data_IF_872134359484
#
_entry.id   IF_872134359484
#
_cell.length_a   1.000
_cell.length_b   1.000
_cell.length_c   1.000
_cell.angle_alpha   90.00
_cell.angle_beta   90.00
_cell.angle_gamma   90.00
#
_symmetry.space_group_name_H-M   'P 1'
#
loop_
_entity.id
_entity.type
_entity.pdbx_description
1 polymer ?
#
# COMPACT_ATOMS: atom_id res chain seq x y z
N UNK A 1 18.18 -61.19 10.66
CA UNK A 1 16.31 -61.16 9.92
C UNK A 1 16.08 -61.40 11.53
N UNK A 2 15.88 -59.55 12.07
CA UNK A 2 15.21 -58.95 13.11
C UNK A 2 15.18 -57.47 13.76
N UNK A 3 15.70 -56.46 12.42
CA UNK A 3 15.90 -55.03 13.14
C UNK A 3 14.61 -54.31 12.46
N UNK A 4 13.94 -55.18 11.28
CA UNK A 4 13.26 -54.23 10.40
C UNK A 4 11.73 -54.27 10.36
N UNK A 5 11.40 -55.01 11.67
CA UNK A 5 10.04 -55.09 12.08
C UNK A 5 10.01 -54.02 13.06
N UNK A 6 10.82 -52.93 14.28
CA UNK A 6 10.50 -51.68 14.86
C UNK A 6 10.29 -50.38 14.32
N UNK A 7 9.94 -50.28 13.05
CA UNK A 7 10.08 -48.69 12.72
C UNK A 7 9.48 -48.40 11.71
N UNK A 8 8.10 -49.25 11.24
CA UNK A 8 7.10 -48.90 10.52
C UNK A 8 5.61 -49.17 11.53
N UNK A 9 5.75 -48.99 13.16
CA UNK A 9 4.86 -48.27 13.87
C UNK A 9 4.11 -47.06 14.53
N UNK A 10 5.42 -46.14 13.86
CA UNK A 10 5.38 -44.75 14.93
C UNK A 10 4.78 -44.03 13.75
N UNK A 11 3.92 -44.22 12.91
CA UNK A 11 2.90 -43.49 12.33
C UNK A 11 1.53 -43.58 12.69
N UNK A 12 1.04 -43.70 13.99
CA UNK A 12 -0.35 -43.55 14.29
C UNK A 12 -0.53 -42.36 15.34
N UNK A 13 -1.03 -41.53 14.52
CA UNK A 13 -1.91 -39.93 15.18
C UNK A 13 -1.65 -39.53 16.15
N UNK A 14 -0.80 -38.50 15.81
CA UNK A 14 -0.95 -37.27 16.93
C UNK A 14 -1.96 -36.54 15.97
N UNK A 15 -3.27 -36.83 17.24
CA UNK A 15 -4.55 -36.03 16.35
C UNK A 15 -3.96 -35.49 17.98
N UNK A 16 -3.57 -34.17 17.79
CA UNK A 16 -3.35 -33.14 18.86
C UNK A 16 -4.63 -31.86 18.43
N UNK A 17 -5.23 -32.15 19.79
CA UNK A 17 -6.63 -31.41 19.95
C UNK A 17 -6.62 -30.20 18.85
N UNK A 18 -6.95 -29.95 18.37
CA UNK A 18 -7.25 -28.18 17.80
C UNK A 18 -7.16 -27.48 18.94
N UNK A 19 -6.48 -26.03 18.83
CA UNK A 19 -6.48 -25.21 19.73
C UNK A 19 -8.08 -24.19 19.79
N UNK A 20 -8.89 -23.82 20.64
CA UNK A 20 -10.32 -23.08 20.09
C UNK A 20 -9.46 -22.07 19.03
N UNK A 21 -8.60 -21.26 19.23
CA UNK A 21 -8.12 -20.36 17.95
C UNK A 21 -7.92 -21.18 16.53
N UNK A 22 -7.42 -22.35 16.65
CA UNK A 22 -7.38 -23.04 15.54
C UNK A 22 -8.97 -23.71 14.65
N UNK A 23 -9.50 -24.14 15.52
CA UNK A 23 -10.91 -24.15 15.36
C UNK A 23 -11.63 -23.16 14.85
N UNK A 24 -11.40 -22.20 15.35
CA UNK A 24 -12.43 -20.09 14.65
C UNK A 24 -11.52 -20.41 13.43
N UNK A 25 -10.38 -20.36 13.24
CA UNK A 25 -9.68 -20.33 12.13
C UNK A 25 -10.42 -21.14 10.39
N UNK A 26 -10.45 -22.52 11.33
CA UNK A 26 -10.74 -23.53 9.93
C UNK A 26 -12.29 -23.21 9.71
N UNK A 27 -13.03 -22.75 10.61
CA UNK A 27 -14.16 -22.77 10.72
C UNK A 27 -14.66 -21.18 9.85
N UNK A 28 -13.68 -20.15 10.13
CA UNK A 28 -13.65 -19.03 9.39
C UNK A 28 -13.53 -19.05 7.81
N UNK A 29 -12.30 -19.84 7.25
CA UNK A 29 -11.34 -20.35 6.25
C UNK A 29 -12.75 -20.85 5.82
N UNK A 30 -13.36 -21.63 5.91
CA UNK A 30 -14.75 -22.64 5.49
C UNK A 30 -15.97 -22.30 4.87
N UNK A 31 -16.33 -21.04 5.83
CA UNK A 31 -17.30 -20.30 5.91
C UNK A 31 -16.85 -18.63 4.84
N UNK A 32 -15.37 -18.12 4.58
CA UNK A 32 -14.96 -17.43 3.36
C UNK A 32 -15.69 -17.42 2.12
N UNK A 33 -15.97 -18.14 1.61
CA UNK A 33 -16.64 -17.88 -0.36
C UNK A 33 -18.39 -17.87 0.36
N UNK A 34 -18.83 -18.58 0.95
CA UNK A 34 -20.78 -17.93 1.28
C UNK A 34 -20.19 -16.71 1.83
N UNK A 35 -19.70 -16.17 3.33
CA UNK A 35 -19.72 -14.76 3.47
C UNK A 35 -18.90 -13.43 1.81
N UNK A 36 -17.84 -13.75 1.52
CA UNK A 36 -17.95 -13.11 0.11
C UNK A 36 -19.52 -13.29 -0.87
N UNK A 37 -19.73 -13.89 -1.22
CA UNK A 37 -21.23 -13.99 -1.76
C UNK A 37 -22.02 -13.23 -1.15
N UNK A 38 -22.21 -13.51 -0.08
CA UNK A 38 -23.20 -12.45 1.02
C UNK A 38 -22.90 -11.05 1.01
N UNK A 39 -21.36 -10.57 1.17
CA UNK A 39 -21.01 -9.22 1.01
C UNK A 39 -21.05 -8.42 -0.20
N UNK A 40 -21.29 -9.53 -1.39
CA UNK A 40 -21.11 -9.15 -2.98
C UNK A 40 -22.58 -8.56 -3.14
N UNK A 41 -23.68 -9.57 -2.34
CA UNK A 41 -25.25 -8.88 -2.55
C UNK A 41 -25.30 -7.50 -1.58
N UNK A 42 -24.88 -7.73 -0.59
CA UNK A 42 -24.69 -6.18 -0.15
C UNK A 42 -24.54 -5.30 -0.94
N UNK A 43 -23.54 -5.41 -1.49
CA UNK A 43 -22.65 -4.33 -2.32
C UNK A 43 -22.83 -3.76 -3.32
N UNK A 44 -23.93 -5.11 -3.91
CA UNK A 44 -25.22 -4.81 -5.10
C UNK A 44 -25.81 -3.99 -4.99
N UNK A 45 -26.90 -4.47 -3.42
CA UNK A 45 -28.12 -3.32 -2.77
C UNK A 45 -27.41 -2.24 -2.48
N UNK A 46 -25.91 -2.00 -2.25
CA UNK A 46 -25.38 -0.31 -1.91
C UNK A 46 -25.60 0.01 -3.15
N UNK A 47 -24.79 -0.05 -3.86
CA UNK A 47 -24.63 0.73 -5.42
C UNK A 47 -26.39 0.70 -6.15
N UNK A 48 -27.10 -0.34 -6.19
CA UNK A 48 -28.73 0.03 -6.38
C UNK A 48 -29.28 1.46 -5.65
N UNK A 49 -29.25 1.45 -4.57
CA UNK A 49 -29.43 2.54 -3.56
C UNK A 49 -28.62 3.65 -3.92
N UNK A 50 -27.71 3.63 -4.90
CA UNK A 50 -26.96 5.03 -4.98
C UNK A 50 -25.54 5.38 -4.03
N UNK A 51 -25.27 4.19 -3.35
CA UNK A 51 -24.45 4.40 -2.28
C UNK A 51 -23.18 3.91 -2.60
N UNK A 52 -22.63 4.77 -3.77
CA UNK A 52 -21.38 3.72 -4.07
C UNK A 52 -20.11 3.83 -3.60
N UNK A 53 -19.84 4.66 -2.47
CA UNK A 53 -18.76 4.43 -1.48
C UNK A 53 -18.67 3.72 -0.59
N UNK A 54 -19.99 3.19 -0.02
CA UNK A 54 -20.46 1.76 0.83
C UNK A 54 -20.45 0.63 -0.06
N UNK A 55 -21.05 0.52 -1.60
CA UNK A 55 -20.37 -0.11 -2.51
C UNK A 55 -19.36 -0.95 -2.55
N UNK A 56 -18.18 0.38 -2.51
CA UNK A 56 -17.05 -0.05 -2.67
C UNK A 56 -16.28 -0.53 -1.65
N UNK A 57 -16.36 -0.41 -0.68
CA UNK A 57 -16.11 -1.10 0.50
C UNK A 57 -16.38 -2.47 0.55
N UNK A 58 -17.94 -2.84 0.59
CA UNK A 58 -18.07 -4.27 0.31
C UNK A 58 -17.64 -4.97 -0.38
N UNK A 59 -17.49 -4.70 -1.52
CA UNK A 59 -16.66 -5.29 -3.40
C UNK A 59 -15.23 -5.49 -2.81
N UNK A 60 -14.72 -4.29 -1.81
CA UNK A 60 -13.14 -4.80 -1.31
C UNK A 60 -13.47 -6.11 -0.69
N UNK A 61 -14.01 -5.85 0.48
CA UNK A 61 -14.14 -6.76 1.31
C UNK A 61 -14.31 -8.51 1.09
N UNK A 62 -15.82 -8.22 -0.22
CA UNK A 62 -15.49 -9.72 -0.76
C UNK A 62 -14.57 -9.85 -1.61
N UNK A 63 -13.65 -9.22 -2.19
CA UNK A 63 -12.57 -9.53 -3.12
C UNK A 63 -11.33 -9.88 -2.37
N UNK A 64 -11.35 -9.35 -0.97
CA UNK A 64 -10.20 -9.94 0.11
C UNK A 64 -10.40 -10.91 0.53
N UNK A 65 -11.94 -11.59 0.85
CA UNK A 65 -12.45 -13.02 0.99
C UNK A 65 -12.12 -13.88 -0.27
N UNK A 66 -12.63 -13.62 -1.04
CA UNK A 66 -12.73 -14.58 -2.64
C UNK A 66 -12.18 -13.64 -3.74
N UNK A 67 -10.84 -13.74 -4.13
CA UNK A 67 -10.02 -12.96 -5.22
C UNK A 67 -10.76 -13.46 -6.32
N UNK A 68 -11.33 -12.32 -7.16
CA UNK A 68 -12.19 -12.93 -8.87
C UNK A 68 -12.20 -11.56 -9.32
N UNK A 69 -11.79 -11.88 -10.41
CA UNK A 69 -11.91 -10.95 -11.73
C UNK A 69 -12.90 -9.84 -10.94
N UNK A 70 -14.30 -10.27 -11.64
CA UNK A 70 -15.67 -9.72 -11.52
C UNK A 70 -15.94 -8.78 -10.00
N UNK A 71 -15.11 -9.13 -9.02
CA UNK A 71 -15.30 -8.65 -7.80
C UNK A 71 -14.34 -7.31 -8.15
N UNK A 72 -13.27 -7.93 -8.44
CA UNK A 72 -12.96 -6.13 -9.13
C UNK A 72 -12.31 -5.66 -9.86
N UNK A 73 -13.42 -6.20 -11.01
CA UNK A 73 -13.95 -4.92 -11.93
C UNK A 73 -15.02 -4.24 -11.16
N UNK A 74 -15.67 -4.54 -10.31
CA UNK A 74 -17.17 -4.04 -9.45
C UNK A 74 -16.83 -3.25 -8.85
N UNK A 75 -15.48 -3.38 -8.03
CA UNK A 75 -14.68 -2.59 -6.90
C UNK A 75 -13.92 -1.24 -7.77
N UNK A 76 -13.50 -1.41 -8.92
CA UNK A 76 -13.09 -0.34 -9.73
C UNK A 76 -14.17 0.63 -10.29
N UNK A 77 -15.25 -0.48 -10.85
CA UNK A 77 -16.68 0.70 -11.06
C UNK A 77 -17.06 1.67 -9.97
N UNK A 78 -16.85 1.11 -8.60
CA UNK A 78 -17.34 1.84 -7.68
C UNK A 78 -16.44 3.47 -7.15
N UNK A 79 -15.43 2.97 -7.38
CA UNK A 79 -14.18 3.63 -6.88
C UNK A 79 -14.39 4.82 -8.15
N UNK A 80 -14.46 4.26 -9.41
CA UNK A 80 -15.00 5.52 -10.72
C UNK A 80 -16.74 6.38 -10.03
N UNK A 81 -17.11 5.62 -9.90
CA UNK A 81 -18.70 6.42 -9.41
C UNK A 81 -18.80 6.92 -7.83
N UNK A 82 -17.68 6.86 -7.25
CA UNK A 82 -17.30 7.84 -6.05
C UNK A 82 -16.31 8.54 -6.09
N UNK A 83 -15.90 9.18 -6.96
CA UNK A 83 -15.56 10.40 -7.72
C UNK A 83 -13.59 10.03 -7.67
N UNK A 84 -13.36 8.84 -6.94
CA UNK A 84 -11.87 8.10 -7.35
C UNK A 84 -11.38 7.68 -8.35
N UNK A 85 -11.24 9.09 -9.71
CA UNK A 85 -10.94 8.32 -10.67
C UNK A 85 -9.18 7.84 -10.69
N UNK A 86 -8.29 8.32 -9.85
CA UNK A 86 -7.38 7.63 -10.02
C UNK A 86 -7.08 6.36 -9.26
N UNK A 87 -7.37 6.12 -8.10
CA UNK A 87 -7.50 4.74 -7.45
C UNK A 87 -8.54 3.58 -8.78
N UNK A 88 -9.44 4.19 -9.78
CA UNK A 88 -10.49 3.42 -10.15
C UNK A 88 -9.38 3.42 -11.56
N UNK A 89 -8.54 3.97 -11.99
CA UNK A 89 -7.41 3.98 -13.36
C UNK A 89 -6.22 3.02 -12.93
N UNK A 90 -5.85 2.66 -11.85
CA UNK A 90 -5.23 2.36 -11.15
C UNK A 90 -5.49 0.79 -10.91
N UNK A 91 -7.04 0.35 -10.86
CA UNK A 91 -7.37 -0.89 -10.89
C UNK A 91 -7.77 -1.35 -12.17
N UNK A 92 -8.19 -0.10 -12.88
CA UNK A 92 -8.32 -0.71 -14.63
C UNK A 92 -6.93 -1.23 -15.06
N UNK A 93 -5.80 -0.81 -14.78
CA UNK A 93 -4.87 -0.60 -15.29
C UNK A 93 -4.25 -2.42 -14.91
N UNK A 94 -4.45 -2.72 -13.41
CA UNK A 94 -4.35 -4.08 -12.89
C UNK A 94 -5.16 -4.91 -13.76
N UNK A 95 -6.05 -4.88 -13.82
CA UNK A 95 -6.76 -5.54 -14.44
C UNK A 95 -6.76 -6.44 -15.84
N UNK A 96 -6.36 -5.07 -16.88
CA UNK A 96 -5.65 -5.76 -18.33
C UNK A 96 -4.19 -5.94 -18.36
N UNK A 97 -3.21 -5.79 -16.95
CA UNK A 97 -2.00 -6.24 -17.06
C UNK A 97 -1.66 -7.23 -16.24
N UNK A 98 -2.76 -7.91 -15.61
CA UNK A 98 -2.84 -9.10 -15.02
C UNK A 98 -2.58 -10.21 -15.40
N UNK A 99 -2.57 -10.72 -16.85
CA UNK A 99 -2.44 -11.58 -17.61
C UNK A 99 -3.66 -12.65 -17.38
N UNK A 100 -4.67 -12.16 -16.55
CA UNK A 100 -5.57 -13.36 -16.60
C UNK A 100 -6.26 -13.12 -18.02
N UNK A 101 -6.84 -14.27 -18.59
CA UNK A 101 -7.44 -14.09 -19.74
C UNK A 101 -8.78 -13.75 -19.84
N UNK A 102 -9.16 -12.00 -20.42
CA UNK A 102 -10.22 -11.59 -19.91
C UNK A 102 -11.20 -11.81 -21.64
N UNK A 103 -12.23 -11.99 -21.24
CA UNK A 103 -13.06 -12.20 -22.09
C UNK A 103 -13.45 -11.04 -23.14
N UNK A 104 -13.65 -10.64 -24.98
CA UNK A 104 -13.46 -9.77 -25.07
C UNK A 104 -14.09 -8.24 -24.90
N UNK A 105 -15.73 -8.71 -24.29
CA UNK A 105 -16.61 -8.17 -23.84
C UNK A 105 -16.04 -7.19 -22.62
N UNK A 106 -14.83 -7.97 -21.08
CA UNK A 106 -14.62 -7.51 -20.51
C UNK A 106 -13.27 -6.35 -20.81
N UNK A 107 -12.51 -6.79 -21.77
CA UNK A 107 -11.01 -5.85 -22.38
C UNK A 107 -12.10 -4.63 -22.61
N UNK A 108 -13.18 -4.54 -23.75
CA UNK A 108 -13.40 -3.30 -24.55
C UNK A 108 -14.22 -2.69 -22.88
N UNK A 109 -14.77 -3.08 -22.18
CA UNK A 109 -15.59 -2.28 -21.27
C UNK A 109 -14.28 -1.66 -20.18
N UNK A 110 -13.47 -2.39 -19.83
CA UNK A 110 -12.30 -1.54 -18.79
C UNK A 110 -11.39 -1.13 -19.77
N UNK A 111 -11.43 -0.66 -20.81
CA UNK A 111 -10.87 -0.01 -21.57
C UNK A 111 -11.47 1.30 -21.58
N UNK A 112 -12.99 1.23 -22.01
CA UNK A 112 -13.71 2.58 -21.55
C UNK A 112 -13.86 3.32 -20.98
N UNK A 113 -14.03 2.39 -19.77
CA UNK A 113 -14.01 3.12 -18.13
C UNK A 113 -12.73 3.44 -18.05
N UNK A 114 -11.16 3.29 -18.45
CA UNK A 114 -10.29 3.59 -18.34
C UNK A 114 -10.03 4.85 -19.12
N UNK A 115 -10.66 5.17 -20.07
CA UNK A 115 -11.04 6.41 -20.62
C UNK A 115 -11.94 7.19 -20.17
N UNK A 116 -12.99 6.91 -19.26
CA UNK A 116 -13.53 7.98 -18.34
C UNK A 116 -12.58 7.98 -17.33
N UNK A 117 -12.22 7.70 -16.57
CA UNK A 117 -11.37 8.23 -15.44
C UNK A 117 -10.45 8.93 -16.19
N UNK A 118 -9.89 9.08 -17.35
CA UNK A 118 -9.43 9.94 -17.71
C UNK A 118 -9.58 10.84 -18.43
N UNK A 119 -10.68 10.79 -18.73
CA UNK A 119 -11.68 11.87 -18.86
C UNK A 119 -12.41 12.94 -17.89
N UNK A 120 -12.31 12.02 -16.92
CA UNK A 120 -12.80 12.51 -15.42
C UNK A 120 -11.89 13.80 -15.17
N UNK A 121 -10.55 13.25 -14.76
CA UNK A 121 -9.39 13.94 -14.22
C UNK A 121 -8.87 15.18 -14.96
N UNK A 122 -9.23 14.87 -16.65
CA UNK A 122 -8.73 15.99 -17.59
C UNK A 122 -9.94 16.55 -17.40
N UNK A 123 -11.59 16.98 -17.01
CA UNK A 123 -12.71 17.55 -17.42
C UNK A 123 -12.23 18.96 -16.44
N UNK A 124 -11.08 18.67 -15.38
CA UNK A 124 -10.21 19.66 -15.43
C UNK A 124 -9.74 21.18 -15.88
N UNK A 125 -9.35 20.55 -17.24
CA UNK A 125 -8.29 21.00 -18.13
C UNK A 125 -9.14 21.12 -19.90
N UNK A 126 -9.61 22.13 -20.35
CA UNK A 126 -10.51 22.16 -21.57
C UNK A 126 -9.47 22.29 -22.69
N UNK A 127 -9.92 21.49 -23.73
CA UNK A 127 -9.46 21.52 -24.87
C UNK A 127 -8.53 20.45 -25.72
N UNK A 128 -8.48 19.44 -25.04
CA UNK A 128 -7.47 18.19 -25.83
C UNK A 128 -8.51 16.95 -26.64
N UNK A 129 -8.41 16.93 -27.77
CA UNK A 129 -8.97 15.44 -27.92
C UNK A 129 -8.70 13.80 -27.56
N UNK A 130 -9.87 13.36 -27.71
CA UNK A 130 -9.17 11.92 -26.66
C UNK A 130 -8.11 11.42 -26.85
N UNK A 131 -7.71 11.35 -28.33
CA UNK A 131 -6.51 10.32 -28.67
C UNK A 131 -5.39 11.09 -27.64
N UNK A 132 -5.35 12.27 -28.14
CA UNK A 132 -4.13 13.53 -27.08
C UNK A 132 -4.05 13.25 -25.51
N UNK A 133 -5.12 13.08 -24.62
CA UNK A 133 -5.68 12.81 -23.96
C UNK A 133 -5.21 11.16 -23.41
N UNK A 134 -5.34 10.33 -24.41
CA UNK A 134 -4.63 9.36 -23.96
C UNK A 134 -3.21 9.09 -24.27
N UNK A 135 -2.65 9.60 -24.96
CA UNK A 135 -1.09 10.12 -25.25
C UNK A 135 -0.35 11.15 -23.98
N UNK A 136 -1.42 11.95 -22.91
CA UNK A 136 -0.80 12.55 -22.31
C UNK A 136 -0.87 11.93 -20.92
N UNK A 137 -1.43 11.05 -21.10
CA UNK A 137 -1.96 9.85 -19.49
C UNK A 137 -1.23 8.77 -19.53
N UNK A 138 -0.74 8.30 -20.81
CA UNK A 138 0.31 7.22 -20.87
C UNK A 138 1.65 8.24 -20.62
N UNK A 139 1.92 9.38 -20.79
CA UNK A 139 3.28 10.06 -20.08
C UNK A 139 3.01 10.34 -18.98
N UNK A 140 1.60 10.39 -18.48
CA UNK A 140 2.00 10.45 -17.07
C UNK A 140 2.16 9.30 -16.00
N UNK A 141 1.85 8.23 -16.55
CA UNK A 141 2.28 6.69 -16.57
C UNK A 141 3.15 6.62 -15.67
N UNK A 142 4.23 7.34 -15.97
CA UNK A 142 5.76 7.37 -15.44
C UNK A 142 6.34 7.92 -14.36
N UNK A 143 5.31 8.85 -14.09
CA UNK A 143 5.40 9.71 -12.99
C UNK A 143 4.69 9.56 -11.29
N UNK A 144 3.43 9.53 -11.43
CA UNK A 144 2.57 9.33 -10.20
C UNK A 144 3.26 7.71 -8.94
N UNK A 145 3.40 8.03 -8.50
CA UNK A 145 3.68 6.63 -7.56
C UNK A 145 2.37 6.28 -6.87
N UNK A 146 2.41 4.92 -7.21
CA UNK A 146 1.09 3.80 -7.24
C UNK A 146 0.87 4.00 -5.73
N UNK A 147 -0.43 4.66 -5.72
CA UNK A 147 -1.52 5.22 -3.94
C UNK A 147 -1.91 4.06 -4.32
N UNK A 148 -1.60 3.47 -2.93
CA UNK A 148 -2.34 1.90 -2.42
C UNK A 148 -4.26 2.17 -2.08
N UNK A 149 -4.83 1.77 -2.37
CA UNK A 149 -6.42 1.54 -2.50
C UNK A 149 -6.82 1.97 -1.07
N UNK A 150 -7.32 3.35 -0.86
CA UNK A 150 -7.83 3.89 0.34
C UNK A 150 -8.69 3.37 0.67
N UNK A 151 -9.16 2.54 1.40
CA UNK A 151 -10.28 1.99 1.82
C UNK A 151 -10.96 3.18 3.13
N UNK A 152 -11.57 4.59 3.12
CA UNK A 152 -11.77 5.37 3.80
C UNK A 152 -13.22 4.71 4.42
N UNK A 153 -13.50 4.28 5.38
CA UNK A 153 -14.77 3.88 6.39
C UNK A 153 -15.98 5.14 5.57
N UNK A 154 -16.76 4.53 4.69
CA UNK A 154 -17.98 4.79 4.19
C UNK A 154 -18.70 4.94 5.64
N UNK A 155 -19.78 6.16 6.04
CA UNK A 155 -20.93 6.46 7.22
C UNK A 155 -21.82 4.74 6.91
N UNK A 156 -22.18 4.24 8.13
CA UNK A 156 -22.80 3.10 8.13
C UNK A 156 -24.03 3.41 7.52
N UNK A 157 -24.69 2.20 7.02
CA UNK A 157 -25.65 2.02 5.88
C UNK A 157 -26.88 2.09 6.71
N UNK A 158 -27.91 3.20 6.59
CA UNK A 158 -29.13 3.40 6.16
C UNK A 158 -30.17 1.66 5.81
N UNK A 159 -28.89 0.33 5.71
CA UNK A 159 -29.89 -0.65 5.27
C UNK A 159 -31.27 -1.10 6.60
N UNK A 160 -30.65 -0.55 7.68
CA UNK A 160 -31.48 -1.24 8.94
C UNK A 160 -31.17 -2.17 9.61
N UNK A 161 -31.73 -2.65 10.42
CA UNK A 161 -31.36 -4.20 11.02
C UNK A 161 -31.63 -5.42 10.99
N UNK A 162 -31.40 -5.48 9.78
CA UNK A 162 -32.00 -6.72 9.09
C UNK A 162 -30.54 -8.07 8.99
N UNK A 163 -31.52 -9.09 9.38
CA UNK A 163 -30.62 -9.97 10.07
C UNK A 163 -29.50 -10.22 9.24
N UNK A 164 -29.36 -10.13 7.72
CA UNK A 164 -28.59 -10.61 7.29
C UNK A 164 -27.04 -9.55 7.33
N UNK A 165 -27.26 -8.11 7.14
CA UNK A 165 -26.56 -7.48 8.20
C UNK A 165 -25.26 -7.41 8.63
N UNK A 166 -26.39 -7.94 10.07
CA UNK A 166 -26.03 -7.95 11.72
C UNK A 166 -24.92 -9.17 11.17
N UNK A 167 -25.56 -10.57 10.88
CA UNK A 167 -24.44 -11.67 10.62
C UNK A 167 -23.42 -11.42 9.62
N UNK A 168 -23.60 -10.81 8.73
CA UNK A 168 -22.22 -10.39 7.35
C UNK A 168 -21.08 -9.60 8.18
N UNK A 169 -21.53 -8.17 8.91
CA UNK A 169 -21.14 -7.82 9.65
C UNK A 169 -20.22 -8.33 11.39
N UNK A 170 -21.03 -9.09 11.66
CA UNK A 170 -19.93 -10.39 12.63
C UNK A 170 -18.97 -11.19 11.91
N UNK A 171 -19.56 -11.67 10.97
CA UNK A 171 -18.83 -12.76 10.35
C UNK A 171 -17.24 -11.89 9.43
N UNK A 172 -17.60 -10.84 9.11
CA UNK A 172 -16.61 -9.76 8.74
C UNK A 172 -15.38 -9.29 9.74
N UNK A 173 -16.32 -9.42 11.22
CA UNK A 173 -15.30 -8.74 12.28
C UNK A 173 -14.19 -9.98 12.66
N UNK A 174 -15.20 -11.18 12.60
CA UNK A 174 -14.25 -12.58 12.84
C UNK A 174 -13.46 -12.95 12.11
N UNK A 175 -13.58 -12.60 10.90
CA UNK A 175 -12.91 -13.03 9.64
C UNK A 175 -11.37 -11.29 9.37
N UNK A 176 -11.47 -10.68 10.01
CA UNK A 176 -10.56 -9.45 10.61
C UNK A 176 -9.78 -9.75 11.60
N UNK A 177 -10.36 -10.79 12.96
CA UNK A 177 -9.46 -11.12 13.27
C UNK A 177 -8.73 -12.43 13.59
N UNK A 178 -9.43 -13.19 12.42
CA UNK A 178 -8.67 -13.83 12.10
C UNK A 178 -7.31 -14.02 11.42
N UNK A 179 -7.47 -12.68 10.37
CA UNK A 179 -6.34 -12.24 9.40
C UNK A 179 -5.47 -11.47 9.90
N UNK A 180 -6.02 -10.57 11.48
CA UNK A 180 -4.61 -9.91 12.11
C UNK A 180 -3.76 -10.52 12.94
N UNK A 181 -4.52 -12.01 13.55
CA UNK A 181 -4.24 -13.04 14.17
C UNK A 181 -2.83 -13.57 12.81
N UNK A 182 -2.80 -13.60 11.76
CA UNK A 182 -2.10 -14.11 11.03
C UNK A 182 -0.93 -13.15 10.20
N UNK A 183 -1.31 -11.80 11.11
CA UNK A 183 -0.32 -10.73 10.49
C UNK A 183 -1.04 -9.85 8.72
N UNK A 184 -1.63 -10.10 8.64
CA UNK A 184 -2.30 -9.92 7.54
C UNK A 184 -3.33 -8.78 7.63
N UNK A 185 -2.36 -7.66 8.33
CA UNK A 185 -3.05 -6.31 8.55
C UNK A 185 -3.73 -5.47 7.58
N UNK A 186 -3.38 -5.80 6.42
CA UNK A 186 -3.82 -4.71 5.15
C UNK A 186 -5.10 -5.66 4.96
N UNK A 187 -5.12 -7.04 4.81
CA UNK A 187 -6.72 -7.94 4.90
C UNK A 187 -7.66 -7.09 6.05
N UNK A 188 -7.37 -7.59 7.40
CA UNK A 188 -7.99 -6.96 8.73
C UNK A 188 -8.16 -5.79 8.31
N UNK A 189 -7.62 -4.92 7.48
CA UNK A 189 -8.06 -3.48 7.76
C UNK A 189 -9.52 -3.37 7.06
N UNK A 190 -9.47 -3.84 6.05
CA UNK A 190 -10.28 -3.73 4.58
C UNK A 190 -11.52 -4.52 5.54
N UNK A 191 -11.67 -5.99 6.09
CA UNK A 191 -12.66 -6.41 6.94
C UNK A 191 -13.29 -5.65 8.11
N UNK A 192 -12.51 -5.16 8.96
CA UNK A 192 -13.06 -4.21 9.94
C UNK A 192 -13.77 -2.62 9.55
N UNK A 193 -13.27 -2.69 8.08
CA UNK A 193 -13.94 -0.97 7.68
C UNK A 193 -15.03 -1.52 7.28
N UNK A 194 -15.76 -2.34 6.69
CA UNK A 194 -16.58 -3.03 6.17
C UNK A 194 -17.84 -3.23 7.14
N UNK A 195 -17.24 -4.28 7.94
CA UNK A 195 -17.65 -4.62 9.12
C UNK A 195 -18.32 -3.40 9.91
N UNK A 196 -17.76 -2.14 10.09
CA UNK A 196 -18.23 -0.79 10.67
C UNK A 196 -19.35 -0.15 9.91
N UNK A 197 -19.12 -0.38 8.30
CA UNK A 197 -19.82 0.30 7.77
C UNK A 197 -21.24 -0.15 7.51
N UNK A 198 -21.04 -2.13 7.49
CA UNK A 198 -22.31 -2.56 7.64
C UNK A 198 -23.45 -1.98 9.12
N UNK A 199 -22.35 -1.84 10.43
CA UNK A 199 -22.88 -2.25 11.68
C UNK A 199 -23.18 -1.05 12.40
N UNK A 200 -22.24 -0.19 12.28
CA UNK A 200 -21.97 1.17 12.67
C UNK A 200 -21.03 0.87 13.95
N UNK A 201 -20.17 -0.43 14.35
CA UNK A 201 -20.24 -0.57 15.66
C UNK A 201 -18.82 0.14 15.78
N UNK A 202 -18.36 0.72 16.97
CA UNK A 202 -17.45 1.44 17.08
C UNK A 202 -15.86 0.56 17.43
N UNK A 203 -16.29 -0.55 17.61
CA UNK A 203 -14.86 -2.01 18.15
C UNK A 203 -14.79 -2.24 16.47
N UNK A 204 -15.50 -2.17 15.53
CA UNK A 204 -15.06 -2.63 14.27
C UNK A 204 -14.02 -1.53 13.58
N UNK A 205 -14.62 -0.69 13.98
CA UNK A 205 -14.01 1.39 13.59
C UNK A 205 -12.23 1.60 14.36
N UNK A 206 -12.07 1.44 15.54
CA UNK A 206 -11.11 1.25 16.22
C UNK A 206 -10.42 -0.02 15.68
N UNK A 207 -10.82 -0.94 15.68
CA UNK A 207 -10.01 -2.34 14.95
C UNK A 207 -9.33 -1.87 13.34
N UNK A 208 -10.03 -1.28 12.84
CA UNK A 208 -9.55 -1.01 11.48
C UNK A 208 -8.51 0.01 11.69
N UNK A 209 -8.57 0.93 12.45
CA UNK A 209 -7.52 2.18 12.69
C UNK A 209 -6.21 1.63 13.03
N UNK A 210 -6.45 0.22 13.99
CA UNK A 210 -5.35 -0.04 14.45
C UNK A 210 -4.58 -0.97 13.67
N UNK A 211 -5.24 -1.16 12.62
CA UNK A 211 -4.92 -2.17 11.85
C UNK A 211 -3.52 -1.01 10.87
N UNK A 212 -4.45 0.01 10.49
CA UNK A 212 -3.82 1.23 9.50
C UNK A 212 -2.30 1.46 10.02
N UNK A 213 -2.65 1.54 11.81
CA UNK A 213 -1.34 1.93 12.66
C UNK A 213 0.05 0.67 11.93
N UNK A 214 -0.54 -0.56 11.91
CA UNK A 214 0.02 -1.45 11.99
C UNK A 214 0.73 -1.13 10.62
N UNK A 215 0.31 -0.93 9.64
CA UNK A 215 0.69 -0.58 8.00
C UNK A 215 1.62 0.19 7.88
N UNK A 216 1.58 1.48 9.07
CA UNK A 216 2.50 2.55 9.06
C UNK A 216 2.18 3.40 7.77
N UNK A 217 3.05 4.32 6.97
CA UNK A 217 3.24 5.55 6.30
C UNK A 217 1.93 5.97 6.23
N UNK A 218 1.14 6.51 5.05
CA UNK A 218 0.16 7.01 4.87
C UNK A 218 -1.08 6.61 5.35
N UNK A 219 -0.98 5.35 6.18
CA UNK A 219 -2.33 4.55 6.55
C UNK A 219 -2.10 5.05 7.79
N UNK A 220 -0.63 5.30 8.41
CA UNK A 220 -0.54 5.83 10.27
C UNK A 220 -1.39 7.02 10.23
N UNK A 221 -1.17 7.85 8.95
CA UNK A 221 -1.61 9.36 9.50
C UNK A 221 -3.31 9.61 9.08
N UNK A 222 -4.12 8.11 8.09
CA UNK A 222 -5.55 7.94 8.23
C UNK A 222 -5.72 7.70 9.18
N UNK A 223 -4.82 6.55 10.64
CA UNK A 223 -5.35 6.16 11.57
C UNK A 223 -5.33 7.38 13.00
N UNK A 224 -4.27 8.06 12.85
CA UNK A 224 -4.94 9.62 13.52
C UNK A 224 -6.30 10.38 12.65
N UNK A 225 -5.84 10.50 12.00
CA UNK A 225 -7.48 10.56 11.50
C UNK A 225 -8.60 10.12 12.29
N UNK A 226 -8.84 8.61 11.77
CA UNK A 226 -10.13 8.36 12.55
C UNK A 226 -9.97 8.22 13.92
N UNK A 227 -8.95 8.09 14.71
CA UNK A 227 -8.93 8.41 15.94
C UNK A 227 -9.83 9.66 16.34
N UNK A 228 -8.75 10.55 15.72
CA UNK A 228 -9.57 12.25 16.28
C UNK A 228 -11.12 11.93 15.76
N UNK A 229 -11.86 11.50 14.93
CA UNK A 229 -13.00 11.01 14.99
C UNK A 229 -13.97 10.72 15.57
N UNK A 230 -13.24 9.13 16.07
CA UNK A 230 -13.67 8.73 17.18
C UNK A 230 -13.84 9.25 18.91
N UNK A 231 -12.70 10.22 19.41
CA UNK A 231 -12.71 11.07 20.00
C UNK A 231 -13.44 12.51 19.93
N UNK A 232 -13.70 12.72 19.08
CA UNK A 232 -14.86 13.68 18.59
C UNK A 232 -16.41 12.95 18.88
N UNK A 233 -17.08 11.71 17.89
CA UNK A 233 -17.62 11.33 18.85
C UNK A 233 -18.12 11.36 19.73
N UNK A 234 -17.01 10.60 21.01
CA UNK A 234 -16.56 10.33 22.34
C UNK A 234 -17.37 11.58 22.85
N UNK A 235 -17.11 12.58 22.11
CA UNK A 235 -17.18 14.08 23.02
C UNK A 235 -18.51 14.59 23.58
N UNK A 236 -19.67 13.46 23.60
CA UNK A 236 -21.01 13.59 24.78
C UNK A 236 -20.46 12.44 25.80
N UNK A 237 -19.63 13.10 26.79
CA UNK A 237 -19.48 12.27 28.11
C UNK A 237 -17.36 11.87 28.21
N UNK A 238 -17.03 13.18 28.60
CA UNK A 238 -15.94 12.94 29.28
C UNK A 238 -14.37 12.66 28.36
N UNK A 239 -13.93 13.05 28.10
CA UNK A 239 -12.13 12.34 27.83
C UNK A 239 -11.48 12.06 28.95
N UNK A 240 -10.87 10.67 29.40
CA UNK A 240 -10.16 10.73 30.19
C UNK A 240 -8.85 11.53 30.15
N UNK A 241 -8.52 11.76 31.36
CA UNK A 241 -6.82 12.57 31.21
C UNK A 241 -5.47 11.96 30.84
N UNK A 242 -5.88 10.35 30.87
CA UNK A 242 -4.68 9.46 29.77
C UNK A 242 -4.65 9.60 28.16
N UNK A 243 -6.01 10.08 27.81
CA UNK A 243 -5.95 10.76 26.40
C UNK A 243 -4.95 11.84 26.65
N UNK A 244 -5.23 12.96 27.01
CA UNK A 244 -4.47 14.19 27.06
C UNK A 244 -2.88 14.27 27.37
N UNK A 245 -2.70 12.80 28.51
CA UNK A 245 -1.25 12.36 28.61
C UNK A 245 -0.41 11.96 27.61
N UNK A 246 -1.15 11.09 26.44
CA UNK A 246 -0.91 10.45 25.48
C UNK A 246 -0.28 11.54 24.64
N UNK A 247 -1.40 12.48 24.31
CA UNK A 247 -1.37 13.50 23.33
C UNK A 247 0.41 14.53 23.47
N UNK A 248 0.41 14.70 24.51
CA UNK A 248 1.48 15.44 25.18
C UNK A 248 2.60 14.75 24.93
N UNK A 249 3.06 13.55 25.48
CA UNK A 249 3.83 12.33 25.09
C UNK A 249 4.38 12.22 24.06
N UNK A 250 3.17 11.96 22.75
CA UNK A 250 3.75 11.38 21.81
C UNK A 250 4.16 13.55 20.76
N UNK A 251 3.70 14.42 21.34
CA UNK A 251 4.36 15.74 20.88
C UNK A 251 5.33 16.00 21.35
N UNK A 252 5.91 15.57 22.35
CA UNK A 252 7.30 16.05 23.18
C UNK A 252 8.00 14.62 22.24
N UNK A 253 7.86 13.38 21.76
CA UNK A 253 8.36 12.57 21.36
C UNK A 253 8.99 13.04 19.57
N UNK A 254 7.86 13.43 19.09
CA UNK A 254 7.59 13.91 18.00
C UNK A 254 9.30 15.46 18.00
N UNK A 255 9.30 16.08 18.94
CA UNK A 255 10.04 17.59 19.23
C UNK A 255 11.51 16.52 19.41
N UNK A 256 11.58 15.67 20.22
CA UNK A 256 12.88 15.15 20.18
C UNK A 256 13.90 14.64 18.97
N UNK A 257 12.85 14.03 18.35
CA UNK A 257 13.03 13.71 16.79
C UNK A 257 13.88 14.32 16.04
N UNK A 258 12.91 15.81 15.78
CA UNK A 258 13.42 16.87 14.65
C UNK A 258 14.40 17.26 15.08
N UNK A 259 14.64 17.82 16.66
CA UNK A 259 16.13 18.41 17.13
C UNK A 259 17.09 17.42 17.00
N UNK A 260 17.22 16.45 17.51
CA UNK A 260 17.89 14.54 16.69
C UNK A 260 18.60 14.65 15.50
N UNK A 261 17.24 15.12 14.14
CA UNK A 261 17.64 15.31 13.35
C UNK A 261 18.20 16.50 12.46
N UNK A 262 18.24 17.88 12.93
CA UNK A 262 18.84 18.92 12.84
C UNK A 262 20.18 19.01 13.52
N UNK A 263 20.46 18.35 14.27
CA UNK A 263 21.98 18.60 15.21
C UNK A 263 22.70 17.30 14.45
N UNK A 264 21.70 16.10 13.53
CA UNK A 264 22.55 14.96 12.72
C UNK A 264 23.03 16.12 11.76
N UNK A 265 22.10 16.57 10.68
CA UNK A 265 22.32 17.17 9.64
C UNK A 265 23.30 18.60 9.87
N UNK A 266 23.40 19.31 11.10
CA UNK A 266 24.26 20.36 11.03
C UNK A 266 25.68 19.35 11.40
N UNK A 267 25.68 18.42 11.70
CA UNK A 267 27.07 17.36 12.01
C UNK A 267 27.62 17.50 10.43
N UNK A 268 26.70 16.94 9.69
CA UNK A 268 27.23 16.06 8.10
C UNK A 268 27.22 17.24 7.87
N UNK A 269 27.11 18.41 7.71
CA UNK A 269 27.30 20.07 6.90
C UNK A 269 28.82 20.35 7.31
N UNK A 270 28.66 20.29 8.74
CA UNK A 270 30.21 20.27 9.34
C UNK A 270 31.32 19.78 8.89
N UNK A 271 31.36 18.59 8.84
CA UNK A 271 32.24 17.30 8.10
C UNK A 271 32.41 17.54 6.75
N UNK A 272 31.44 17.91 5.82
CA UNK A 272 31.73 18.41 4.52
C UNK A 272 32.39 19.80 4.43
N UNK A 273 31.89 20.49 4.79
CA UNK A 273 32.60 21.97 4.69
C UNK A 273 34.38 21.81 4.95
N UNK A 274 34.36 20.74 5.97
CA UNK A 274 35.85 20.74 6.77
C UNK A 274 36.81 19.58 5.56
N UNK A 275 36.24 18.84 4.88
CA UNK A 275 36.78 17.51 3.79
C UNK A 275 36.66 18.86 2.48
N UNK A 276 35.93 19.82 2.11
CA UNK A 276 36.45 20.97 1.24
C UNK A 276 37.19 21.54 1.36
N UNK A 277 37.73 22.33 2.89
CA UNK A 277 39.04 22.80 3.51
C UNK A 277 40.43 22.13 3.05
N UNK A 278 40.25 20.66 3.25
CA UNK A 278 41.50 20.08 2.91
C UNK A 278 41.52 19.86 1.83
N UNK A 279 40.81 19.30 0.90
CA UNK A 279 40.69 18.83 -0.44
C UNK A 279 41.49 20.78 -0.80
N UNK A 280 40.87 21.85 -0.86
CA UNK A 280 41.48 22.74 -1.29
C UNK A 280 43.50 23.30 -0.44
N UNK A 281 43.41 22.97 0.44
CA UNK A 281 44.49 23.05 1.02
C UNK A 281 46.10 21.56 0.38
N UNK A 282 45.37 20.90 -0.02
CA UNK A 282 46.02 20.07 -0.45
C UNK A 282 46.10 20.37 -2.28
N UNK A 283 45.40 20.98 -2.98
CA UNK A 283 45.56 21.32 -4.53
C UNK A 283 46.37 22.66 -4.17
N UNK A 284 46.54 23.51 -3.04
CA UNK A 284 47.52 24.49 -2.71
C UNK A 284 48.71 24.34 -2.93
N UNK A 285 49.29 22.76 -2.22
CA UNK A 285 50.39 22.48 -1.58
C UNK A 285 50.92 21.68 -2.93
N UNK A 286 49.63 20.78 -3.91
CA UNK A 286 50.47 20.56 -5.25
C UNK A 286 50.71 21.44 -6.68
N UNK A 287 50.13 22.94 -6.44
CA UNK A 287 50.58 24.00 -7.44
C UNK A 287 51.77 24.56 -7.22
N UNK A 288 52.31 24.20 -5.47
CA UNK A 288 53.43 24.83 -5.25
C UNK A 288 54.75 24.26 -5.25
N UNK A 289 54.67 22.67 -5.79
CA UNK A 289 55.49 22.03 -6.05
C UNK A 289 56.11 21.82 -7.77
N UNK A 290 55.91 22.44 -8.44
CA UNK A 290 56.50 22.60 -9.66
C UNK A 290 57.56 23.47 -9.66
N UNK A 291 58.91 22.73 -9.63
CA UNK A 291 60.28 23.89 -9.83
C UNK A 291 60.10 23.62 -12.04
N UNK A 292 60.35 25.37 -11.79
CA UNK A 292 61.02 25.49 -13.03
C UNK A 292 62.09 25.36 -13.52
N UNK A 293 62.36 23.83 -14.16
CA UNK A 293 63.49 23.77 -14.58
C UNK A 293 63.75 24.21 -16.36
N UNK A 294 63.72 25.25 -16.61
CA UNK A 294 64.56 25.88 -17.52
C UNK A 294 65.93 25.37 -17.86
N UNK A 295 66.59 25.25 -19.34
CA UNK A 295 67.82 25.02 -19.56
C UNK A 295 67.63 24.27 -21.32
N UNK A 296 67.92 25.15 -22.18
CA UNK A 296 67.78 24.65 -23.94
C UNK A 296 68.22 23.96 -24.33
N UNK A 297 68.64 23.44 -25.34
CA UNK A 297 69.64 23.11 -26.29
C UNK A 297 69.69 21.68 -26.95
N UNK A 298 69.47 22.80 -28.58
CA UNK A 298 69.95 21.74 -29.90
C UNK A 298 69.68 20.15 -29.70
N UNK A 299 69.25 20.35 -31.25
CA UNK A 299 69.79 19.41 -32.91
C UNK A 299 70.69 18.02 -32.43
N UNK A 300 70.18 17.21 -33.06
CA UNK A 300 70.42 15.72 -33.26
C UNK A 300 70.06 14.55 -33.84
N UNK A 301 70.40 14.69 -35.04
CA UNK A 301 70.00 13.65 -35.71
C UNK A 301 70.08 12.35 -35.77
N UNK A 302 69.78 11.15 -36.04
CA UNK A 302 70.13 9.73 -35.66
C UNK A 302 69.30 8.66 -35.87
N UNK A 303 69.15 8.22 -36.54
CA UNK A 303 68.17 7.21 -37.25
C UNK A 303 68.22 5.91 -36.59
N UNK A 304 67.14 4.80 -37.15
CA UNK A 304 67.22 3.78 -37.10
C UNK A 304 67.13 2.44 -36.12
N UNK A 305 66.29 1.84 -36.86
CA UNK A 305 65.63 0.27 -36.78
C UNK A 305 65.37 -0.49 -35.44
N UNK A 306 63.95 -0.98 -35.42
CA UNK A 306 63.76 -2.38 -35.10
C UNK A 306 62.54 -2.41 -34.44
N UNK A 307 61.41 -3.45 -35.17
CA UNK A 307 61.53 -5.13 -34.38
C UNK A 307 59.67 -4.77 -33.88
N UNK A 308 58.83 -4.94 -33.58
CA UNK A 308 58.76 -6.75 -33.78
C UNK A 308 57.12 -6.33 -32.72
N UNK A 309 56.14 -6.89 -32.82
CA UNK A 309 54.86 -7.43 -31.97
C UNK A 309 54.10 -6.90 -31.28
N UNK A 310 52.85 -6.76 -31.65
CA UNK A 310 52.01 -8.11 -31.71
C UNK A 310 51.16 -8.06 -30.38
N UNK A 311 50.07 -8.29 -30.54
CA UNK A 311 48.78 -9.34 -29.65
C UNK A 311 47.88 -8.64 -29.69
N UNK A 312 46.65 -8.67 -29.97
CA UNK A 312 45.31 -9.08 -30.17
C UNK A 312 45.06 -9.36 -28.17
N UNK A 313 44.09 -8.71 -27.65
CA UNK A 313 42.84 -9.37 -27.28
C UNK A 313 41.84 -9.21 -26.02
N UNK A 314 40.34 -8.92 -26.48
CA UNK A 314 39.62 -8.67 -25.42
C UNK A 314 38.98 -7.55 -25.25
#
# INVERSE_FOLDING_TARGET
>A
MSEDLQNTLNTSNSTSALTPSELVRRKTERERPTLAAMVDKLAAKANEKGNAKQAKVLYAASLTLEPTLARRVSMANMMLKSGEADQAQHEYNEILSSGEPLSEKIKTMVERKLGECIYQDMSAAPGLSLAEKLKVASKMRASSPARPAVIVAAPPSNFGAAAEITLAAKQLFDAGQVSNGEGKASEARVLFVASHTLSGAMSARISAANMALKLGGPAALEAASEYEGILSHAGTEQLSSTAEEMKAGAEKAAAEKEVSAADKAAAEKAAAAEAIAQQEAATKLQAAGEPEHDCGGRDGDGGREGGGSGVDTS
#
